data_IF_034398195947
#
_entry.id   IF_034398195947
#
_cell.length_a   1.000
_cell.length_b   1.000
_cell.length_c   1.000
_cell.angle_alpha   90.00
_cell.angle_beta   90.00
_cell.angle_gamma   90.00
#
_symmetry.space_group_name_H-M   'P 1'
#
loop_
_entity.id
_entity.type
_entity.pdbx_description
1 polymer ?
#
# COMPACT_ATOMS: atom_id res chain seq x y z
N UNK A 1 -11.94 28.53 0.91
CA UNK A 1 -11.87 27.37 1.06
C UNK A 1 -12.73 26.19 1.65
N UNK A 2 -13.34 25.07 1.23
CA UNK A 2 -14.18 24.30 1.86
C UNK A 2 -13.64 23.70 3.11
N UNK A 3 -13.91 23.59 4.41
CA UNK A 3 -13.84 22.99 4.99
C UNK A 3 -14.42 21.42 5.25
N UNK A 4 -13.86 20.09 5.70
CA UNK A 4 -13.57 18.99 5.43
C UNK A 4 -13.79 18.83 6.99
N UNK A 5 -14.84 17.94 7.40
CA UNK A 5 -14.34 17.01 8.81
C UNK A 5 -13.32 16.18 8.89
N UNK A 6 -13.21 15.10 7.98
CA UNK A 6 -12.08 14.38 7.99
C UNK A 6 -11.59 14.41 6.59
N UNK A 7 -9.92 14.26 6.65
CA UNK A 7 -9.05 14.24 5.25
C UNK A 7 -8.27 13.03 5.83
N UNK A 8 -8.31 11.77 4.80
CA UNK A 8 -7.39 10.39 4.82
C UNK A 8 -6.36 10.92 4.14
N UNK A 9 -5.08 10.73 5.05
CA UNK A 9 -3.77 10.39 4.05
C UNK A 9 -3.13 9.67 3.83
N UNK A 10 -2.98 8.90 2.75
CA UNK A 10 -2.24 7.67 2.95
C UNK A 10 -2.13 7.25 1.46
N UNK A 11 -1.29 5.91 1.17
CA UNK A 11 -1.30 5.26 -0.37
C UNK A 11 -2.33 4.31 -0.09
N UNK A 12 -2.52 4.52 -1.60
CA UNK A 12 -3.76 3.04 -1.75
C UNK A 12 -2.37 2.31 -2.44
N UNK A 13 -2.13 0.81 -2.05
CA UNK A 13 -1.68 -0.40 -2.65
C UNK A 13 -2.49 -1.22 -3.95
N UNK A 14 -1.62 -1.70 -4.59
CA UNK A 14 -1.28 -2.76 -4.91
C UNK A 14 -1.23 -3.99 -4.14
N UNK A 15 -2.40 -5.08 -3.42
CA UNK A 15 -1.76 -5.81 -3.16
C UNK A 15 -2.05 -7.35 -4.00
N UNK A 16 -1.06 -7.98 -3.99
CA UNK A 16 -1.01 -9.59 -4.70
C UNK A 16 -1.75 -10.52 -3.03
N UNK A 17 -2.44 -10.98 -2.83
CA UNK A 17 -2.99 -11.33 -2.39
C UNK A 17 -2.89 -12.65 -2.35
N UNK A 18 -1.95 -14.35 -2.06
CA UNK A 18 -1.58 -15.10 -1.80
C UNK A 18 -2.69 -16.03 -0.88
N UNK A 19 -3.47 -17.13 -1.49
CA UNK A 19 -4.07 -17.83 0.01
C UNK A 19 -3.85 -19.21 -0.65
N UNK A 20 -4.12 -20.45 0.11
CA UNK A 20 -3.66 -21.52 -1.03
C UNK A 20 -4.61 -22.20 -1.80
N UNK A 21 -5.60 -21.51 -1.88
CA UNK A 21 -6.75 -21.36 -2.92
C UNK A 21 -6.42 -20.55 -4.09
N UNK A 22 -6.03 -19.48 -4.10
CA UNK A 22 -5.58 -18.32 -5.26
C UNK A 22 -4.67 -17.56 -4.69
N UNK A 23 -4.75 -16.32 -6.29
CA UNK A 23 -3.96 -15.69 -6.15
C UNK A 23 -4.67 -14.40 -7.23
N UNK A 24 -4.88 -13.76 -5.68
CA UNK A 24 -5.82 -12.17 -6.62
C UNK A 24 -4.75 -10.90 -6.54
N UNK A 25 -5.12 -10.09 -7.31
CA UNK A 25 -4.87 -8.84 -7.84
C UNK A 25 -5.59 -7.70 -7.23
N UNK A 26 -5.43 -6.53 -6.25
CA UNK A 26 -6.88 -5.80 -6.06
C UNK A 26 -5.53 -4.14 -5.14
N UNK A 27 -6.66 -3.30 -5.52
CA UNK A 27 -6.76 -2.33 -4.64
C UNK A 27 -6.71 -2.43 -3.17
N UNK A 28 -5.39 -1.76 -2.07
CA UNK A 28 -5.54 -1.82 -0.57
C UNK A 28 -5.28 -0.37 0.08
N UNK A 29 -4.91 -0.81 1.08
CA UNK A 29 -4.08 0.00 2.00
C UNK A 29 -4.70 0.90 2.74
N UNK A 30 -4.75 1.52 3.51
CA UNK A 30 -5.55 2.00 4.72
C UNK A 30 -6.46 3.27 4.40
N UNK A 31 -5.95 3.70 3.57
CA UNK A 31 -6.66 5.28 2.78
C UNK A 31 -7.50 4.75 2.13
N UNK A 32 -7.09 3.39 1.42
CA UNK A 32 -8.58 3.13 0.24
C UNK A 32 -9.72 2.88 0.94
N UNK A 33 -9.58 1.46 2.51
CA UNK A 33 -10.42 0.81 3.35
C UNK A 33 -10.98 1.92 3.90
N UNK A 34 -10.26 3.40 4.34
CA UNK A 34 -11.03 3.76 5.12
C UNK A 34 -11.72 5.01 4.42
N UNK A 35 -11.32 5.29 3.08
CA UNK A 35 -12.46 5.87 2.05
C UNK A 35 -13.54 5.12 1.58
N UNK A 36 -13.61 3.85 1.59
CA UNK A 36 -14.86 3.10 1.61
C UNK A 36 -15.76 2.80 2.35
N UNK A 37 -14.98 2.63 3.81
CA UNK A 37 -16.33 2.70 5.23
C UNK A 37 -16.81 4.25 5.02
N UNK A 38 -15.81 5.22 5.00
CA UNK A 38 -16.55 6.69 5.86
C UNK A 38 -17.74 7.35 4.08
N UNK A 39 -17.96 6.45 3.41
CA UNK A 39 -18.66 6.99 2.25
C UNK A 39 -19.88 6.24 2.70
N UNK A 40 -20.23 4.60 3.67
CA UNK A 40 -21.14 4.62 4.03
C UNK A 40 -21.50 5.51 4.91
N UNK A 41 -21.16 6.78 4.98
CA UNK A 41 -21.84 8.03 6.36
C UNK A 41 -22.38 8.80 5.42
N UNK A 42 -23.80 9.12 5.03
CA UNK A 42 -24.00 10.35 4.53
C UNK A 42 -23.92 11.81 4.86
N UNK A 43 -23.40 11.84 5.97
CA UNK A 43 -22.90 12.86 7.39
C UNK A 43 -21.76 13.69 7.28
N UNK A 44 -21.05 12.88 6.52
CA UNK A 44 -19.51 13.10 6.68
C UNK A 44 -18.78 13.87 5.54
N UNK A 45 -18.33 15.12 5.72
CA UNK A 45 -17.64 15.77 5.04
C UNK A 45 -16.13 15.63 4.58
N UNK A 46 -16.10 14.49 3.70
CA UNK A 46 -14.61 13.91 3.59
C UNK A 46 -13.64 14.36 2.48
N UNK A 47 -12.36 14.00 2.27
CA UNK A 47 -11.77 13.95 1.31
C UNK A 47 -10.51 13.06 1.33
N UNK A 48 -9.56 12.06 0.31
CA UNK A 48 -8.41 11.55 0.34
C UNK A 48 -7.28 12.26 0.23
N UNK A 49 -6.26 12.33 0.33
CA UNK A 49 -4.93 12.69 -0.31
C UNK A 49 -4.19 11.58 -0.04
N UNK A 50 -3.50 10.89 -1.43
CA UNK A 50 -2.87 9.61 -1.70
C UNK A 50 -2.11 9.84 -2.74
N UNK A 51 -1.03 8.79 -3.43
CA UNK A 51 -0.13 9.07 -3.72
C UNK A 51 0.12 8.45 -4.51
N UNK A 52 -0.06 7.69 -5.83
CA UNK A 52 -0.08 6.46 -6.48
C UNK A 52 1.53 6.49 -8.06
N UNK A 53 1.59 6.00 -8.55
CA UNK A 53 2.57 5.48 -9.74
C UNK A 53 1.38 5.55 -11.03
N UNK A 54 1.39 5.56 -11.95
CA UNK A 54 0.78 5.75 -13.19
C UNK A 54 0.09 4.18 -13.58
N UNK A 55 0.28 3.49 -12.97
CA UNK A 55 -0.39 1.95 -13.02
C UNK A 55 -1.97 2.00 -12.23
N UNK A 56 -1.66 2.83 -11.53
CA UNK A 56 -2.72 2.84 -10.56
C UNK A 56 -3.37 3.77 -10.57
N UNK A 57 -3.67 4.77 -11.39
CA UNK A 57 -4.40 5.71 -11.76
C UNK A 57 -5.76 5.40 -12.06
N UNK A 58 -6.40 4.46 -12.26
CA UNK A 58 -7.24 3.46 -12.88
C UNK A 58 -8.21 3.37 -11.55
N UNK A 59 -7.59 2.97 -10.74
CA UNK A 59 -7.91 3.08 -8.88
C UNK A 59 -8.84 4.19 -8.39
N UNK A 60 -8.00 5.78 -9.12
CA UNK A 60 -7.96 6.74 -8.52
C UNK A 60 -9.62 7.64 -9.21
N UNK A 61 -9.66 7.16 -10.02
CA UNK A 61 -10.64 7.08 -10.82
C UNK A 61 -11.63 6.25 -10.71
N UNK A 62 -11.62 5.28 -10.58
CA UNK A 62 -13.05 4.80 -9.75
C UNK A 62 -13.55 5.26 -8.22
N UNK A 63 -12.07 5.31 -7.66
CA UNK A 63 -12.97 5.81 -5.96
C UNK A 63 -13.44 7.35 -6.36
N UNK A 64 -12.78 8.70 -7.17
CA UNK A 64 -13.87 9.58 -7.67
C UNK A 64 -15.07 9.41 -8.44
N UNK A 65 -15.18 8.46 -9.33
CA UNK A 65 -16.77 8.03 -9.42
C UNK A 65 -17.60 7.03 -8.54
N UNK A 66 -17.07 7.10 -7.22
CA UNK A 66 -18.12 6.57 -6.36
C UNK A 66 -18.16 7.64 -5.51
N UNK A 67 -18.28 8.79 -5.63
CA UNK A 67 -18.37 10.20 -5.01
C UNK A 67 -17.59 11.25 -3.75
N UNK A 68 -15.97 10.06 -4.08
CA UNK A 68 -15.19 10.45 -2.82
C UNK A 68 -14.24 11.46 -3.60
N UNK A 69 -14.06 12.87 -2.90
CA UNK A 69 -13.58 13.95 -3.40
C UNK A 69 -11.90 13.50 -3.06
N UNK A 70 -11.19 12.89 -3.89
CA UNK A 70 -9.65 12.53 -4.24
C UNK A 70 -8.81 13.17 -5.17
N UNK A 71 -7.55 13.86 -4.32
CA UNK A 71 -6.19 14.39 -4.44
C UNK A 71 -5.33 13.60 -4.49
N UNK A 72 -5.22 13.11 -5.88
CA UNK A 72 -4.15 12.15 -5.83
C UNK A 72 -2.63 12.89 -6.55
N UNK A 73 -1.45 12.71 -5.61
CA UNK A 73 -0.34 13.21 -6.37
C UNK A 73 0.40 12.53 -6.78
N UNK A 74 1.43 12.99 -7.49
CA UNK A 74 1.70 12.14 -8.76
C UNK A 74 3.33 11.12 -7.36
N UNK A 75 3.43 9.76 -8.08
CA UNK A 75 4.67 8.99 -7.31
C UNK A 75 5.30 8.31 -8.35
N UNK A 76 6.48 8.12 -8.46
CA UNK A 76 7.37 7.19 -9.33
C UNK A 76 6.61 5.69 -9.07
N UNK A 77 5.97 4.89 -8.27
CA UNK A 77 5.79 3.81 -7.96
C UNK A 77 4.19 3.77 -7.06
N UNK A 78 4.03 2.66 -7.09
CA UNK A 78 2.59 2.51 -6.13
C UNK A 78 3.01 1.98 -5.07
N UNK A 79 3.05 2.01 -3.70
CA UNK A 79 3.26 0.80 -2.66
C UNK A 79 2.77 -0.72 -3.45
N UNK A 80 3.51 -1.83 -3.26
CA UNK A 80 3.11 -3.24 -3.90
C UNK A 80 3.34 -4.00 -2.94
N UNK A 81 2.56 -4.40 -2.36
CA UNK A 81 2.36 -5.53 -1.29
C UNK A 81 1.82 -7.04 -1.69
N UNK A 82 3.03 -7.67 -1.53
CA UNK A 82 2.72 -9.38 -1.33
C UNK A 82 2.43 -10.11 -0.03
N UNK A 83 0.78 -10.30 0.17
CA UNK A 83 0.26 -10.60 1.04
C UNK A 83 0.49 -11.93 1.42
N UNK A 84 0.90 -13.13 1.75
CA UNK A 84 1.16 -14.74 2.05
C UNK A 84 0.32 -15.15 3.18
N UNK A 85 -0.71 -15.87 2.92
CA UNK A 85 -1.45 -16.58 4.16
C UNK A 85 -1.40 -18.12 3.80
N UNK A 86 -1.28 -18.76 5.06
CA UNK A 86 -1.42 -20.15 5.03
C UNK A 86 -2.87 -20.52 5.30
N UNK A 87 -3.44 -21.47 5.66
CA UNK A 87 -4.29 -22.02 5.83
C UNK A 87 -4.85 -21.71 6.87
N UNK A 88 -4.63 -21.15 7.78
CA UNK A 88 -5.34 -20.11 8.99
C UNK A 88 -4.63 -18.51 8.55
N UNK A 89 -5.87 -17.93 8.32
CA UNK A 89 -5.78 -16.54 7.48
C UNK A 89 -4.88 -15.41 8.61
N UNK A 90 -4.91 -16.10 9.92
CA UNK A 90 -3.82 -15.38 10.45
C UNK A 90 -2.59 -15.32 10.33
N UNK A 91 -2.09 -16.29 10.08
CA UNK A 91 -0.56 -16.44 10.07
C UNK A 91 -0.39 -15.66 8.12
N UNK A 92 -0.25 -14.38 8.38
CA UNK A 92 0.37 -13.50 7.77
C UNK A 92 1.97 -12.68 7.54
N UNK A 93 2.34 -13.68 6.01
CA UNK A 93 3.51 -12.97 5.49
C UNK A 93 3.55 -12.02 4.66
N UNK A 94 3.78 -10.42 4.82
CA UNK A 94 3.72 -9.96 3.71
C UNK A 94 5.24 -9.04 3.43
N UNK A 95 5.33 -8.97 2.11
CA UNK A 95 6.35 -8.34 1.76
C UNK A 95 6.24 -6.91 1.23
N UNK A 96 7.17 -6.02 1.07
CA UNK A 96 6.46 -4.82 0.31
C UNK A 96 7.86 -4.97 -0.78
N UNK A 97 7.52 -4.64 -2.10
CA UNK A 97 8.05 -4.91 -3.61
C UNK A 97 8.43 -3.73 -4.19
N UNK A 98 7.30 -2.60 -3.87
CA UNK A 98 7.45 -1.32 -4.09
C UNK A 98 7.11 -0.56 -3.38
N UNK A 99 7.64 0.81 -3.55
CA UNK A 99 7.36 1.94 -2.40
C UNK A 99 7.05 3.16 -2.84
N UNK A 100 5.77 3.94 -2.42
CA UNK A 100 5.55 4.94 -3.60
C UNK A 100 6.16 6.19 -2.03
N UNK A 101 6.47 7.40 -3.00
CA UNK A 101 7.20 8.38 -2.48
C UNK A 101 6.69 8.95 -0.95
N UNK A 102 7.23 9.43 0.07
CA UNK A 102 6.77 9.29 1.33
C UNK A 102 6.03 10.91 1.02
N UNK A 103 4.98 11.19 1.85
CA UNK A 103 4.20 12.64 2.25
C UNK A 103 5.36 13.76 2.74
N UNK A 104 5.43 14.53 2.33
CA UNK A 104 6.38 15.83 2.63
C UNK A 104 5.58 17.42 2.81
N UNK A 105 5.77 18.15 4.05
CA UNK A 105 4.81 19.35 4.05
C UNK A 105 4.80 20.42 2.93
N UNK A 106 5.63 20.25 1.69
CA UNK A 106 5.66 20.91 0.66
C UNK A 106 4.94 19.93 -0.48
N UNK A 107 4.78 18.67 -0.14
CA UNK A 107 3.91 17.87 -0.93
C UNK A 107 2.81 17.62 -1.03
N UNK A 108 1.90 17.94 0.37
CA UNK A 108 0.80 18.40 0.73
C UNK A 108 -0.32 19.23 -0.06
N UNK A 109 -1.13 19.07 -0.35
CA UNK A 109 -2.06 20.28 -1.02
C UNK A 109 -2.60 21.16 0.13
N UNK A 110 -2.52 21.81 0.38
CA UNK A 110 -3.38 22.83 0.96
C UNK A 110 -5.16 22.81 1.33
N UNK A 111 -5.16 21.59 2.33
CA UNK A 111 -6.50 21.43 2.74
C UNK A 111 -6.94 21.35 3.92
N UNK A 112 -8.08 22.09 4.12
CA UNK A 112 -8.65 22.36 5.84
C UNK A 112 -9.43 21.41 6.22
N UNK A 113 -9.05 20.53 7.29
CA UNK A 113 -10.03 19.44 8.12
C UNK A 113 -9.73 19.53 9.54
N UNK A 114 -11.17 19.26 10.06
CA UNK A 114 -11.16 19.27 11.50
C UNK A 114 -10.07 17.99 12.12
N UNK A 115 -10.35 16.72 11.30
CA UNK A 115 -8.97 15.99 11.46
C UNK A 115 -8.67 15.52 10.30
N UNK A 116 -7.39 15.11 10.60
CA UNK A 116 -6.70 14.44 9.45
C UNK A 116 -6.40 12.78 10.01
N UNK A 117 -7.14 11.98 9.34
CA UNK A 117 -6.28 10.72 9.57
C UNK A 117 -4.92 10.38 8.63
N UNK A 118 -4.07 10.12 9.24
CA UNK A 118 -2.77 9.48 8.54
C UNK A 118 -2.93 7.77 8.45
N UNK A 119 -3.41 7.26 7.29
CA UNK A 119 -3.29 6.03 6.89
C UNK A 119 -1.84 5.50 6.61
N UNK A 120 -0.82 5.45 7.71
CA UNK A 120 0.83 5.16 7.26
C UNK A 120 0.56 3.46 7.33
N UNK A 121 1.23 3.17 6.20
CA UNK A 121 1.90 1.58 5.54
C UNK A 121 3.06 1.55 6.08
N UNK A 122 3.92 2.23 5.72
CA UNK A 122 5.45 1.97 6.11
C UNK A 122 5.91 2.66 7.10
N UNK A 123 7.01 2.48 7.63
CA UNK A 123 7.64 3.83 8.59
C UNK A 123 8.12 4.87 8.46
N UNK A 124 7.96 5.07 6.45
CA UNK A 124 8.62 6.48 6.29
C UNK A 124 7.64 7.06 5.23
N UNK A 125 6.01 6.69 5.41
CA UNK A 125 5.48 7.13 4.53
C UNK A 125 5.29 8.79 5.34
N UNK A 126 5.02 8.77 6.24
CA UNK A 126 4.86 10.89 7.00
C UNK A 126 6.54 10.88 7.86
N UNK A 127 7.17 11.79 7.67
CA UNK A 127 8.20 12.41 8.39
C UNK A 127 6.94 12.94 9.82
N UNK A 128 7.66 13.31 10.86
CA UNK A 128 7.33 13.91 12.07
C UNK A 128 7.31 15.30 11.75
N UNK A 129 7.86 15.94 10.65
CA UNK A 129 7.11 17.58 10.08
C UNK A 129 5.96 17.55 9.62
N UNK A 130 5.59 16.55 8.52
CA UNK A 130 4.53 16.66 8.38
C UNK A 130 3.09 16.31 9.51
N UNK A 131 3.29 15.67 10.84
CA UNK A 131 2.42 15.51 11.59
C UNK A 131 2.12 16.72 12.25
N UNK A 132 3.93 17.82 12.48
CA UNK A 132 3.84 18.91 13.12
C UNK A 132 3.05 19.86 11.83
N UNK A 133 3.09 19.89 10.88
CA UNK A 133 2.00 20.76 9.86
C UNK A 133 0.84 20.95 10.13
N UNK A 134 0.71 19.64 9.81
CA UNK A 134 -1.44 18.88 9.86
C UNK A 134 -1.86 19.27 11.34
N UNK A 135 -1.02 19.26 12.15
CA UNK A 135 -0.89 19.66 13.91
C UNK A 135 -1.63 20.98 14.25
N UNK A 136 -1.19 21.63 13.14
CA UNK A 136 -1.14 22.98 13.54
C UNK A 136 -2.60 23.86 13.01
N UNK A 137 -3.31 22.58 11.81
CA UNK A 137 -4.40 22.84 10.92
C UNK A 137 -5.36 22.16 11.78
N UNK A 138 -5.14 20.73 12.42
CA UNK A 138 -6.63 20.21 12.96
C UNK A 138 -6.07 19.04 14.01
N UNK A 139 -7.08 18.48 14.05
CA UNK A 139 -6.64 17.43 14.94
C UNK A 139 -6.09 16.13 14.79
N UNK A 140 -4.83 15.40 14.36
CA UNK A 140 -4.02 14.36 14.00
C UNK A 140 -4.30 12.96 14.79
N UNK A 141 -5.02 11.85 13.71
CA UNK A 141 -5.15 10.46 14.16
C UNK A 141 -3.93 9.85 13.35
N UNK A 142 -3.47 8.70 13.47
CA UNK A 142 -2.21 8.21 13.08
C UNK A 142 -2.83 6.49 13.28
N UNK A 143 -2.92 6.03 11.89
CA UNK A 143 -2.79 4.60 11.70
C UNK A 143 -1.34 4.04 12.56
N UNK A 144 -1.49 2.81 13.89
CA UNK A 144 0.01 2.66 14.46
C UNK A 144 0.28 1.44 13.38
N UNK A 145 -0.37 0.92 12.21
CA UNK A 145 0.42 -0.29 11.36
C UNK A 145 1.83 0.04 11.16
N UNK A 146 2.27 1.25 10.38
CA UNK A 146 3.48 1.86 10.34
C UNK A 146 4.43 1.39 11.50
N UNK A 147 4.20 1.95 12.52
CA UNK A 147 5.15 1.46 13.51
C UNK A 147 5.13 0.46 14.12
N UNK A 148 4.26 -0.73 13.37
CA UNK A 148 4.91 -2.79 14.34
C UNK A 148 5.43 -2.88 13.26
N UNK A 149 5.65 -2.19 11.85
CA UNK A 149 6.31 -3.01 10.26
C UNK A 149 7.73 -3.25 10.85
N UNK A 150 8.42 -4.81 11.30
CA UNK A 150 9.53 -4.97 11.21
C UNK A 150 9.96 -5.60 9.97
N UNK A 151 11.09 -4.85 9.36
CA UNK A 151 11.78 -5.71 8.46
C UNK A 151 13.03 -6.38 8.32
N UNK A 152 12.59 -8.00 8.40
CA UNK A 152 12.80 -9.30 7.89
C UNK A 152 13.46 -8.88 6.34
N UNK A 153 15.37 -8.54 6.55
CA UNK A 153 16.03 -8.88 5.56
C UNK A 153 16.41 -10.41 4.92
N UNK A 154 15.38 -10.98 4.07
CA UNK A 154 15.74 -12.09 3.69
C UNK A 154 16.59 -12.26 2.49
N UNK A 155 17.60 -11.94 2.48
CA UNK A 155 18.72 -11.71 0.98
C UNK A 155 18.48 -13.27 0.16
N UNK A 156 17.67 -13.03 -0.28
CA UNK A 156 17.75 -14.14 -1.24
C UNK A 156 18.51 -14.62 -2.38
N UNK A 157 19.50 -15.97 -2.06
CA UNK A 157 19.90 -16.01 -2.92
C UNK A 157 19.40 -16.68 -3.87
N UNK A 158 19.20 -16.62 -5.29
CA UNK A 158 18.78 -17.26 -5.99
C UNK A 158 19.69 -18.50 -6.51
N UNK A 159 18.98 -19.76 -5.72
CA UNK A 159 19.80 -20.91 -5.98
C UNK A 159 19.72 -20.94 -7.73
N UNK A 160 21.10 -20.87 -8.20
CA UNK A 160 21.20 -21.86 -9.44
C UNK A 160 20.81 -22.84 -9.84
N UNK A 161 20.12 -23.13 -10.36
CA UNK A 161 19.88 -24.30 -10.26
C UNK A 161 20.71 -25.43 -11.31
N UNK A 162 21.96 -25.90 -11.10
CA UNK A 162 22.75 -26.83 -11.18
C UNK A 162 22.04 -27.77 -12.02
N UNK A 163 21.73 -28.16 -13.35
CA UNK A 163 21.31 -29.02 -14.40
C UNK A 163 22.68 -29.28 -14.10
N UNK A 164 23.20 -30.26 -14.22
CA UNK A 164 24.24 -31.09 -14.52
C UNK A 164 23.48 -32.64 -13.91
N UNK A 165 23.08 -33.57 -14.88
CA UNK A 165 22.68 -34.70 -14.68
C UNK A 165 22.72 -35.90 -15.99
N UNK A 166 23.68 -35.86 -16.37
CA UNK A 166 24.10 -37.27 -17.33
C UNK A 166 25.13 -37.59 -17.84
N UNK A 167 25.95 -38.38 -17.46
CA UNK A 167 26.76 -39.00 -18.62
C UNK A 167 26.28 -40.48 -18.31
N UNK A 168 25.40 -40.88 -19.94
CA UNK A 168 25.38 -42.40 -20.08
C UNK A 168 26.85 -42.87 -19.96
N UNK A 169 26.56 -43.78 -19.67
CA UNK A 169 27.62 -45.27 -20.27
C UNK A 169 26.50 -46.22 -20.54
N UNK A 170 27.53 -46.88 -21.67
CA UNK A 170 27.27 -48.09 -22.22
C UNK A 170 25.75 -49.25 -22.66
N UNK A 171 25.73 -49.43 -24.14
CA UNK A 171 25.24 -50.62 -24.51
C UNK A 171 26.67 -51.75 -25.30
N UNK A 172 26.91 -52.54 -24.32
CA UNK A 172 27.75 -53.76 -24.31
C UNK A 172 26.70 -54.83 -25.12
N UNK A 173 26.84 -55.04 -26.38
CA UNK A 173 26.45 -56.23 -27.00
C UNK A 173 27.42 -56.95 -28.10
N UNK A 174 28.18 -57.93 -28.27
CA UNK A 174 29.16 -58.57 -28.79
C UNK A 174 28.16 -59.31 -30.67
N UNK A 175 28.89 -59.55 -31.28
CA UNK A 175 28.79 -60.91 -32.19
C UNK A 175 29.64 -60.28 -33.47
#
# INVERSE_FOLDING_TARGET
>A
MKKFQLCCIGHITLDKVITPQSTVYMPGGTAFYCSHAIRCFGDVSYTLVTAVGATEMSVIEQLRATGIDVTALPSSHSVYFENIYGDNPDERTQRVLAKADPFTPSSLPDINAQVYHLGALLADDFSIDVIKDLARKGRVAVDSQATSVKYANSMFTPSTGQTSGKPSPTSTTSK
#
